data_IF_177785207581
#
_entry.id   IF_177785207581
#
_cell.length_a   1.000
_cell.length_b   1.000
_cell.length_c   1.000
_cell.angle_alpha   90.00
_cell.angle_beta   90.00
_cell.angle_gamma   90.00
#
_symmetry.space_group_name_H-M   'P 1'
#
loop_
_entity.id
_entity.type
_entity.pdbx_description
1 polymer ?
#
# COMPACT_ATOMS: atom_id res chain seq x y z
N UNK A 1 -0.26 18.53 1.22
CA UNK A 1 -0.42 17.10 0.99
C UNK A 1 0.31 16.55 0.15
N UNK A 2 0.94 15.46 0.77
CA UNK A 2 1.89 14.17 0.67
C UNK A 2 1.11 13.30 -0.75
N UNK A 3 2.26 12.99 -1.44
CA UNK A 3 1.90 11.72 -1.98
C UNK A 3 2.28 10.52 -1.05
N UNK A 4 1.29 9.50 -0.73
CA UNK A 4 1.82 8.39 -0.03
C UNK A 4 1.67 7.26 -0.40
N UNK A 5 2.65 6.06 -0.81
CA UNK A 5 2.78 4.95 -1.06
C UNK A 5 2.16 3.80 -0.04
N UNK A 6 1.18 2.84 -0.20
CA UNK A 6 0.99 1.72 0.98
C UNK A 6 1.63 0.73 0.24
N UNK A 7 2.46 -0.05 1.02
CA UNK A 7 2.80 -1.37 0.14
C UNK A 7 2.25 -2.77 1.27
N UNK A 8 1.21 -2.86 0.46
CA UNK A 8 0.48 -4.21 2.03
C UNK A 8 0.90 -5.19 1.24
N UNK A 9 1.38 -5.98 2.50
CA UNK A 9 2.43 -6.95 2.88
C UNK A 9 1.49 -8.44 3.17
N UNK A 10 0.71 -7.80 3.21
CA UNK A 10 -0.33 -9.31 3.29
C UNK A 10 -0.16 -10.50 2.24
N UNK A 11 0.33 -11.45 2.83
CA UNK A 11 0.52 -12.59 2.54
C UNK A 11 -0.42 -13.80 2.99
N UNK A 12 -0.98 -14.33 2.03
CA UNK A 12 -1.62 -15.93 2.36
C UNK A 12 -0.35 -16.87 2.68
N UNK A 13 0.15 -17.49 3.77
CA UNK A 13 0.56 -18.53 4.13
C UNK A 13 0.47 -19.56 5.42
N UNK A 14 0.27 -21.19 5.47
CA UNK A 14 -0.02 -21.47 6.02
C UNK A 14 -1.41 -21.28 6.78
N UNK A 15 -0.78 -20.86 8.02
CA UNK A 15 -2.57 -20.78 8.95
C UNK A 15 -2.62 -18.75 8.65
N UNK A 16 -2.51 -17.80 8.29
CA UNK A 16 -2.32 -16.61 7.80
C UNK A 16 -2.95 -16.51 6.54
N UNK A 17 -4.20 -16.00 6.69
CA UNK A 17 -5.08 -15.68 5.54
C UNK A 17 -4.43 -13.87 4.76
N UNK A 18 -3.79 -13.14 5.89
CA UNK A 18 -3.28 -11.87 5.80
C UNK A 18 -4.23 -10.75 6.19
N UNK A 19 -5.51 -10.67 6.72
CA UNK A 19 -6.25 -10.29 6.92
C UNK A 19 -6.39 -9.10 7.84
N UNK A 20 -5.01 -9.08 8.22
CA UNK A 20 -5.02 -7.86 9.73
C UNK A 20 -4.07 -7.16 8.86
N UNK A 21 -3.25 -7.37 7.84
CA UNK A 21 -2.56 -6.46 7.17
C UNK A 21 -3.55 -5.52 5.86
N UNK A 22 -4.28 -6.37 5.34
CA UNK A 22 -5.32 -5.89 4.59
C UNK A 22 -6.50 -5.51 5.09
N UNK A 23 -6.99 -5.27 6.20
CA UNK A 23 -7.47 -4.46 7.12
C UNK A 23 -6.93 -3.15 7.51
N UNK A 24 -5.53 -3.57 7.72
CA UNK A 24 -5.08 -1.73 8.29
C UNK A 24 -4.47 -0.91 7.17
N UNK A 25 -4.56 -1.62 6.22
CA UNK A 25 -4.53 -1.24 4.92
C UNK A 25 -5.52 -0.15 4.21
N UNK A 26 -6.72 -0.67 4.60
CA UNK A 26 -8.47 -0.25 4.10
C UNK A 26 -8.65 0.87 5.15
N UNK A 27 -7.81 0.96 6.40
CA UNK A 27 -8.02 1.91 7.56
C UNK A 27 -7.31 3.19 7.06
N UNK A 28 -6.17 2.64 6.67
CA UNK A 28 -4.72 4.13 6.76
C UNK A 28 -5.35 4.31 5.04
N UNK A 29 -5.68 3.81 3.77
CA UNK A 29 -6.09 4.55 2.55
C UNK A 29 -7.50 5.32 3.16
N UNK A 30 -8.37 5.18 3.70
CA UNK A 30 -9.42 5.65 3.87
C UNK A 30 -8.81 6.74 4.96
N UNK A 31 -8.55 7.02 6.49
CA UNK A 31 -7.83 7.83 6.92
C UNK A 31 -7.00 8.76 6.25
N UNK A 32 -5.86 8.55 5.63
CA UNK A 32 -5.16 9.61 4.81
C UNK A 32 -5.83 10.20 3.99
N UNK A 33 -6.79 9.81 2.93
CA UNK A 33 -7.69 10.16 1.63
C UNK A 33 -8.62 11.29 2.79
N UNK A 34 -8.74 10.85 3.65
CA UNK A 34 -9.96 12.01 4.81
C UNK A 34 -9.54 13.01 5.46
N UNK A 35 -8.04 12.81 5.41
CA UNK A 35 -6.84 14.02 5.73
C UNK A 35 -6.20 14.52 4.35
N UNK A 36 -6.88 14.26 3.22
CA UNK A 36 -6.69 15.01 2.16
C UNK A 36 -5.16 14.96 1.26
N UNK A 37 -4.40 13.70 1.55
CA UNK A 37 -3.38 12.72 0.99
C UNK A 37 -3.90 12.32 0.24
N UNK A 38 -3.14 12.25 -1.34
CA UNK A 38 -3.33 11.08 -2.32
C UNK A 38 -2.64 9.98 -1.97
N UNK A 39 -3.04 8.66 -2.12
CA UNK A 39 -2.50 7.55 -1.84
C UNK A 39 -2.56 6.44 -3.38
N UNK A 40 -1.81 5.73 -3.30
CA UNK A 40 -1.29 4.71 -3.82
C UNK A 40 -1.54 3.53 -3.03
N UNK A 41 -1.96 2.44 -3.63
CA UNK A 41 -1.62 0.80 -3.07
C UNK A 41 -1.06 -0.18 -4.04
N UNK A 42 0.12 -0.94 -3.28
CA UNK A 42 0.25 -2.19 -3.63
C UNK A 42 0.41 -2.83 -3.41
N UNK A 43 -0.05 -4.89 -3.60
CA UNK A 43 0.16 -5.57 -2.78
C UNK A 43 1.70 -6.66 -3.03
N UNK A 44 2.46 -6.37 -1.69
CA UNK A 44 3.74 -7.02 -2.30
C UNK A 44 3.59 -8.73 -2.55
N UNK A 45 2.38 -9.07 -2.25
CA UNK A 45 2.16 -10.31 -2.58
C UNK A 45 1.80 -10.88 -4.08
N UNK A 46 1.39 -9.85 -4.80
CA UNK A 46 0.88 -10.01 -6.45
C UNK A 46 2.25 -10.19 -7.34
N UNK A 47 2.07 -10.14 -8.25
CA UNK A 47 2.86 -9.69 -10.30
C UNK A 47 2.75 -8.38 -9.85
N UNK A 48 4.56 -7.81 -9.98
CA UNK A 48 4.12 -6.51 -9.89
C UNK A 48 5.41 -6.02 -11.19
N UNK A 49 5.18 -5.33 -12.40
CA UNK A 49 6.18 -4.51 -13.01
C UNK A 49 7.28 -3.82 -12.20
N UNK A 50 8.70 -4.15 -12.02
CA UNK A 50 9.54 -3.52 -11.52
C UNK A 50 10.08 -1.99 -11.54
N UNK A 51 9.24 -1.47 -12.71
CA UNK A 51 10.27 -0.52 -13.67
C UNK A 51 8.91 0.39 -13.09
N UNK A 52 7.65 -0.11 -13.14
CA UNK A 52 6.43 0.54 -12.58
C UNK A 52 6.15 0.77 -10.77
N UNK A 53 6.81 -0.30 -10.40
CA UNK A 53 7.25 0.24 -8.64
C UNK A 53 7.92 0.98 -8.44
N UNK A 54 9.04 1.37 -9.54
CA UNK A 54 10.16 2.23 -8.78
C UNK A 54 9.49 3.55 -8.92
N UNK A 55 8.75 3.88 -10.10
CA UNK A 55 7.80 4.96 -10.35
C UNK A 55 6.92 5.48 -9.91
N UNK A 56 6.32 4.24 -8.81
CA UNK A 56 5.32 4.82 -7.30
C UNK A 56 6.07 4.95 -5.96
N UNK A 57 7.64 4.62 -6.02
CA UNK A 57 8.63 5.41 -5.16
C UNK A 57 9.20 6.59 -6.08
N UNK A 58 9.32 6.94 -6.41
CA UNK A 58 9.77 8.64 -7.06
C UNK A 58 8.87 9.20 -6.90
N UNK A 59 6.98 8.73 -7.19
CA UNK A 59 5.90 9.72 -7.03
C UNK A 59 5.97 9.93 -5.21
N UNK A 60 6.07 8.91 -4.39
CA UNK A 60 5.62 9.09 -3.34
C UNK A 60 6.71 10.02 -2.32
N UNK A 61 6.11 10.67 -1.40
CA UNK A 61 6.81 11.61 -0.22
C UNK A 61 7.39 10.50 0.66
N UNK A 62 5.90 9.85 0.77
CA UNK A 62 6.39 8.43 2.15
C UNK A 62 5.91 7.56 1.50
N UNK A 63 6.63 6.42 2.12
CA UNK A 63 5.98 5.14 2.09
C UNK A 63 5.95 4.15 3.31
N UNK A 64 4.61 3.55 3.20
CA UNK A 64 4.30 2.70 4.42
C UNK A 64 3.73 1.29 4.05
#
# INVERSE_FOLDING_TARGET
MSNILIINGAKKFAHSNGQLNDTLTEVADGTLRDLGHDVRIVRADSDYDVKAEVQNFLWADVVI
#
